data_IF_459727966856
#
_entry.id   IF_459727966856
#
_cell.length_a   1.000
_cell.length_b   1.000
_cell.length_c   1.000
_cell.angle_alpha   90.00
_cell.angle_beta   90.00
_cell.angle_gamma   90.00
#
_symmetry.space_group_name_H-M   'P 1'
#
loop_
_entity.id
_entity.type
_entity.pdbx_description
1 polymer ?
#
# COMPACT_ATOMS: atom_id res chain seq x y z
N UNK A 1 8.88 34.63 -6.94
CA UNK A 1 8.61 33.40 -6.11
C UNK A 1 10.09 33.36 -4.90
N UNK A 2 10.11 33.78 -4.38
CA UNK A 2 11.46 33.68 -3.12
C UNK A 2 11.30 34.26 -1.67
N UNK A 3 10.53 35.01 -2.04
CA UNK A 3 9.97 35.80 -0.47
C UNK A 3 9.27 35.33 0.67
N UNK A 4 9.08 33.59 0.71
CA UNK A 4 7.80 32.92 2.19
C UNK A 4 8.47 32.75 2.50
N UNK A 5 9.46 31.48 1.80
CA UNK A 5 10.68 31.06 2.69
C UNK A 5 11.70 31.10 3.81
N UNK A 6 11.94 33.14 3.60
CA UNK A 6 12.87 33.32 4.73
C UNK A 6 12.63 33.54 6.14
N UNK A 7 11.05 33.62 6.05
CA UNK A 7 10.41 34.15 7.08
C UNK A 7 10.35 32.85 8.61
N UNK A 8 10.44 31.34 7.98
CA UNK A 8 10.57 30.50 9.12
C UNK A 8 11.90 30.19 9.12
N UNK A 9 12.81 30.77 8.59
CA UNK A 9 14.39 30.29 8.77
C UNK A 9 14.64 31.32 9.72
N UNK A 10 14.25 32.14 9.85
CA UNK A 10 15.22 33.01 10.61
C UNK A 10 14.23 33.09 12.32
N UNK A 11 13.42 32.32 12.45
CA UNK A 11 13.30 32.19 13.74
C UNK A 11 13.83 31.12 14.26
N UNK A 12 14.48 29.94 13.51
CA UNK A 12 15.22 28.63 13.91
C UNK A 12 16.63 29.53 14.42
N UNK A 13 17.50 29.91 13.79
CA UNK A 13 18.74 30.30 13.17
C UNK A 13 18.97 31.26 14.58
N UNK A 14 18.05 31.96 15.61
CA UNK A 14 17.78 32.61 16.33
C UNK A 14 18.29 32.30 17.96
N UNK A 15 17.85 30.43 17.85
CA UNK A 15 17.81 29.58 19.04
C UNK A 15 19.03 29.26 19.17
N UNK A 16 20.17 28.97 18.31
CA UNK A 16 20.74 27.94 18.62
C UNK A 16 22.33 28.84 18.58
N UNK A 17 22.22 30.12 18.98
CA UNK A 17 23.52 30.68 19.76
C UNK A 17 23.46 31.51 20.71
N UNK A 18 22.98 31.11 21.59
CA UNK A 18 23.06 31.08 23.54
C UNK A 18 23.32 30.03 24.42
N UNK A 19 24.50 29.82 25.23
CA UNK A 19 24.28 28.74 25.67
C UNK A 19 24.60 27.47 26.11
N UNK A 20 25.72 27.09 26.66
CA UNK A 20 26.15 25.37 27.39
C UNK A 20 25.13 24.58 27.87
N UNK A 21 23.79 24.70 27.86
CA UNK A 21 22.76 24.36 28.83
C UNK A 21 22.21 23.30 27.56
N UNK A 22 22.23 22.40 28.04
CA UNK A 22 21.11 21.11 26.85
C UNK A 22 20.09 21.51 27.66
N UNK A 23 18.71 21.85 26.53
CA UNK A 23 17.65 21.75 26.99
C UNK A 23 16.97 20.94 27.34
N UNK A 24 16.01 20.53 28.54
CA UNK A 24 15.85 19.28 29.12
C UNK A 24 13.91 19.47 28.31
N UNK A 25 13.48 18.13 28.03
CA UNK A 25 12.34 18.20 26.98
C UNK A 25 11.38 17.07 27.74
N UNK A 26 10.15 17.59 28.50
CA UNK A 26 9.35 16.60 28.92
C UNK A 26 8.14 15.59 27.55
N UNK A 27 8.56 14.79 27.07
CA UNK A 27 7.48 14.00 26.74
C UNK A 27 6.06 13.40 27.28
N UNK A 28 5.22 13.87 27.19
CA UNK A 28 4.53 12.76 27.33
C UNK A 28 3.18 11.89 26.16
N UNK A 29 3.06 10.75 26.99
CA UNK A 29 2.44 9.83 26.28
C UNK A 29 1.55 9.27 26.71
N UNK A 30 0.96 7.98 26.31
CA UNK A 30 0.16 6.97 26.85
C UNK A 30 0.95 5.38 26.82
N UNK A 31 0.54 4.75 28.24
CA UNK A 31 1.35 3.18 28.23
C UNK A 31 1.96 2.70 27.00
N UNK A 32 0.92 2.33 26.30
CA UNK A 32 0.86 1.59 24.95
C UNK A 32 2.02 1.48 24.51
N UNK A 33 2.23 3.32 23.97
CA UNK A 33 3.74 4.06 23.60
C UNK A 33 4.33 4.53 24.73
N UNK A 34 4.82 3.68 25.52
CA UNK A 34 5.68 4.41 25.96
C UNK A 34 7.29 4.02 25.74
N UNK A 35 7.53 2.35 25.61
CA UNK A 35 8.77 1.99 25.20
C UNK A 35 9.13 2.44 23.75
N UNK A 36 8.12 2.27 22.64
CA UNK A 36 8.86 2.91 21.68
C UNK A 36 8.87 4.54 21.60
N UNK A 37 8.24 5.42 22.47
CA UNK A 37 8.52 6.66 22.48
C UNK A 37 10.24 6.63 23.52
N UNK A 38 10.05 5.91 24.21
CA UNK A 38 11.58 6.07 25.22
C UNK A 38 13.01 5.91 23.89
N UNK A 39 12.81 5.02 23.07
CA UNK A 39 13.47 4.28 21.93
C UNK A 39 13.80 5.42 20.61
N UNK A 40 12.87 6.06 20.75
CA UNK A 40 12.58 7.01 19.37
C UNK A 40 13.31 8.47 20.02
N UNK A 41 13.05 9.19 21.15
CA UNK A 41 13.79 10.11 21.93
C UNK A 41 15.42 10.03 22.37
N UNK A 42 15.51 8.47 22.61
CA UNK A 42 16.51 8.19 23.14
C UNK A 42 17.68 8.62 22.17
N UNK A 43 17.23 7.72 20.55
CA UNK A 43 17.99 8.44 19.83
C UNK A 43 18.05 9.91 19.04
N UNK A 44 17.05 10.43 19.21
CA UNK A 44 16.95 12.18 19.06
C UNK A 44 17.69 13.31 20.02
N UNK A 45 17.64 12.57 20.98
CA UNK A 45 18.42 13.23 22.45
C UNK A 45 19.47 13.00 21.98
N UNK A 46 20.50 11.92 21.67
CA UNK A 46 21.65 11.73 21.37
C UNK A 46 22.16 12.60 19.89
N UNK A 47 21.18 12.62 18.93
CA UNK A 47 21.46 13.50 18.11
C UNK A 47 21.50 14.78 17.80
N UNK A 48 20.30 15.48 18.94
CA UNK A 48 20.00 17.03 18.73
C UNK A 48 20.57 17.25 20.09
N UNK A 49 21.34 16.61 21.08
CA UNK A 49 22.18 17.45 22.32
C UNK A 49 21.25 17.68 23.56
N UNK A 50 19.78 17.30 23.48
CA UNK A 50 18.71 18.05 24.77
C UNK A 50 18.99 16.80 25.93
N UNK A 51 18.36 17.05 26.59
CA UNK A 51 17.89 16.00 28.15
C UNK A 51 16.52 15.66 27.98
N UNK A 52 16.00 14.56 28.22
CA UNK A 52 14.72 14.58 28.22
C UNK A 52 14.33 13.51 29.43
N UNK A 53 12.93 13.75 29.66
CA UNK A 53 11.42 12.99 30.48
C UNK A 53 10.81 12.04 29.44
N UNK A 54 10.01 11.60 30.12
CA UNK A 54 8.66 11.02 29.73
C UNK A 54 7.74 10.48 31.15
N UNK A 55 6.62 11.12 30.63
CA UNK A 55 5.56 11.59 31.11
C UNK A 55 4.22 10.29 30.92
N UNK A 56 3.55 9.42 31.63
CA UNK A 56 2.44 8.68 31.34
C UNK A 56 1.45 9.03 32.71
N UNK A 57 0.51 9.90 31.98
CA UNK A 57 -0.20 10.09 33.18
C UNK A 57 -1.71 9.28 33.25
N UNK A 58 -1.33 8.13 33.46
CA UNK A 58 -2.32 7.12 33.79
C UNK A 58 -3.72 7.23 32.51
N UNK A 59 -2.66 6.99 31.40
CA UNK A 59 -3.53 6.23 30.06
C UNK A 59 -2.98 5.25 29.36
N UNK A 60 -4.02 4.52 28.65
CA UNK A 60 -3.10 3.58 28.30
C UNK A 60 -2.95 3.78 26.78
N UNK A 61 -4.03 4.70 26.08
CA UNK A 61 -3.80 5.35 24.49
C UNK A 61 -3.17 6.22 24.53
N UNK A 62 -2.34 7.37 23.68
CA UNK A 62 -2.15 8.32 23.99
C UNK A 62 -2.96 9.11 23.07
N UNK A 63 -3.52 8.81 21.85
CA UNK A 63 -4.57 9.36 21.15
C UNK A 63 -5.66 9.98 22.05
N UNK A 64 -5.99 9.16 23.07
CA UNK A 64 -6.97 10.03 23.77
C UNK A 64 -7.08 10.73 25.06
N UNK A 65 -5.65 11.34 24.82
CA UNK A 65 -5.37 12.53 26.08
C UNK A 65 -5.97 13.72 25.74
N UNK A 66 -6.64 14.46 26.89
CA UNK A 66 -7.22 15.64 26.54
C UNK A 66 -6.83 16.43 27.74
N UNK A 67 -7.30 17.70 27.28
CA UNK A 67 -5.67 18.98 28.40
C UNK A 67 -6.35 18.79 29.79
N UNK A 68 -7.60 18.90 29.76
CA UNK A 68 -8.34 19.03 31.32
C UNK A 68 -7.75 17.23 32.46
N UNK A 69 -7.54 16.23 31.42
CA UNK A 69 -6.91 15.21 32.14
C UNK A 69 -5.49 15.72 32.16
N UNK A 70 -4.79 16.26 31.46
CA UNK A 70 -3.35 16.77 31.79
C UNK A 70 -3.18 17.58 32.69
N UNK A 71 -4.08 18.66 32.88
CA UNK A 71 -3.91 19.50 34.15
C UNK A 71 -4.40 18.92 35.81
N UNK A 72 -4.54 17.61 35.55
CA UNK A 72 -4.87 16.87 36.94
C UNK A 72 -4.36 15.90 36.98
N UNK A 73 -3.61 15.56 36.49
CA UNK A 73 -2.45 14.08 36.47
C UNK A 73 -1.34 14.19 36.08
N UNK A 74 -0.63 15.42 34.99
CA UNK A 74 0.73 16.13 34.84
C UNK A 74 1.34 16.23 35.80
N UNK A 75 2.72 15.77 36.18
CA UNK A 75 3.32 16.73 37.00
C UNK A 75 4.99 17.15 35.81
N UNK A 76 5.28 18.48 35.85
CA UNK A 76 6.08 18.94 35.21
C UNK A 76 7.09 19.70 36.45
N UNK A 77 8.33 19.20 36.10
CA UNK A 77 9.59 19.55 37.05
C UNK A 77 9.82 20.74 36.87
N UNK A 78 10.34 21.55 37.64
CA UNK A 78 11.14 23.18 37.45
C UNK A 78 11.96 23.07 36.18
N UNK A 79 12.84 22.01 36.61
CA UNK A 79 14.04 21.89 35.21
C UNK A 79 13.87 21.65 33.92
N UNK A 80 12.74 21.03 33.85
CA UNK A 80 11.84 21.34 32.36
C UNK A 80 11.91 22.57 31.86
N UNK A 81 12.55 22.29 30.49
CA UNK A 81 12.18 23.47 29.43
C UNK A 81 11.13 23.77 28.75
N UNK A 82 9.91 22.64 28.26
CA UNK A 82 9.16 22.72 27.45
C UNK A 82 8.56 21.34 27.43
N UNK A 83 7.09 21.27 27.05
CA UNK A 83 6.97 19.90 27.44
C UNK A 83 5.98 19.52 25.76
N UNK A 84 6.34 18.41 25.21
CA UNK A 84 5.79 18.27 23.87
C UNK A 84 4.86 17.04 23.94
N UNK A 85 3.71 17.22 23.82
CA UNK A 85 2.40 16.57 23.65
C UNK A 85 1.83 15.51 22.49
N UNK A 86 1.83 14.35 22.35
CA UNK A 86 1.22 13.75 21.12
C UNK A 86 0.17 14.64 20.82
N UNK A 87 0.74 14.94 19.34
CA UNK A 87 -0.06 15.33 18.08
C UNK A 87 -2.14 15.40 18.32
N UNK A 88 -2.24 14.04 18.69
CA UNK A 88 -3.82 13.87 19.33
C UNK A 88 -4.48 14.12 20.30
N UNK A 89 -3.29 15.11 21.13
CA UNK A 89 -4.02 16.20 22.38
C UNK A 89 -5.03 16.95 22.18
N UNK A 90 -6.42 17.04 22.79
CA UNK A 90 -7.72 17.61 22.69
C UNK A 90 -7.85 18.83 23.35
N UNK A 91 -7.96 20.04 23.11
CA UNK A 91 -8.59 20.79 24.28
C UNK A 91 -7.14 22.00 23.96
N UNK A 92 -7.65 23.40 24.27
CA UNK A 92 -6.74 24.48 24.60
C UNK A 92 -5.43 23.82 25.45
N UNK A 93 -4.11 23.99 24.72
CA UNK A 93 -2.87 23.53 25.34
C UNK A 93 -2.14 25.23 25.73
N UNK A 94 -2.86 26.11 25.79
CA UNK A 94 -2.83 27.56 26.41
C UNK A 94 -3.17 27.11 28.08
N UNK A 95 -4.01 26.46 28.36
CA UNK A 95 -4.38 26.33 29.99
C UNK A 95 -3.52 25.36 30.65
N UNK A 96 -2.71 24.45 29.81
CA UNK A 96 -2.08 23.88 30.16
C UNK A 96 -0.10 24.95 30.43
N UNK A 97 0.15 25.65 29.61
CA UNK A 97 0.85 26.46 30.05
C UNK A 97 0.83 27.90 30.90
N UNK A 98 -0.22 28.10 31.38
CA UNK A 98 -0.74 28.83 32.25
C UNK A 98 -0.75 28.28 33.65
N UNK A 99 -1.20 26.93 33.60
CA UNK A 99 -0.93 26.21 34.72
C UNK A 99 0.14 25.84 35.31
N UNK A 100 1.59 25.55 34.16
CA UNK A 100 2.22 25.06 34.65
C UNK A 100 3.90 25.51 34.43
N UNK A 101 3.33 27.09 33.77
CA UNK A 101 4.24 28.17 33.67
C UNK A 101 5.64 27.35 32.59
N UNK A 102 5.24 26.71 31.95
CA UNK A 102 6.39 26.47 30.52
C UNK A 102 5.53 25.76 29.59
N UNK A 103 6.18 26.31 28.44
CA UNK A 103 5.94 26.22 26.98
C UNK A 103 5.28 24.62 26.44
N UNK A 104 4.07 24.76 25.68
CA UNK A 104 3.54 23.48 25.85
C UNK A 104 3.37 23.07 24.03
N UNK A 105 4.06 21.97 23.51
CA UNK A 105 3.34 22.07 22.46
C UNK A 105 2.97 20.35 21.70
N UNK A 106 2.09 20.83 20.78
CA UNK A 106 1.73 19.08 20.03
C UNK A 106 2.62 18.38 19.10
N UNK A 107 3.28 17.49 19.42
CA UNK A 107 4.54 16.99 18.17
C UNK A 107 3.49 16.05 17.84
N UNK A 108 3.86 15.49 16.53
CA UNK A 108 3.55 14.96 15.56
C UNK A 108 2.24 13.88 15.49
N UNK A 109 1.53 13.31 15.24
CA UNK A 109 0.41 13.09 15.65
C UNK A 109 0.91 10.96 15.08
N UNK A 110 2.39 10.73 14.30
CA UNK A 110 2.77 9.74 14.60
C UNK A 110 4.27 9.72 15.49
N UNK A 111 4.60 9.02 16.09
CA UNK A 111 5.24 9.34 17.06
C UNK A 111 6.88 8.74 15.77
N UNK A 112 6.81 8.01 14.55
CA UNK A 112 7.64 7.94 13.90
C UNK A 112 8.02 9.38 12.91
N UNK A 113 6.91 10.08 12.88
CA UNK A 113 8.00 11.73 12.38
C UNK A 113 8.49 12.78 13.26
N UNK A 114 8.79 12.17 14.85
CA UNK A 114 9.18 12.71 15.60
C UNK A 114 10.79 13.59 15.55
N UNK A 115 11.63 12.70 14.56
CA UNK A 115 12.70 13.58 13.92
C UNK A 115 12.32 14.38 13.10
N UNK A 116 11.75 14.21 11.95
CA UNK A 116 10.81 15.19 11.43
C UNK A 116 10.86 16.73 11.86
N UNK A 117 10.26 16.94 13.45
CA UNK A 117 9.48 17.98 13.86
C UNK A 117 10.98 18.31 14.48
N UNK A 118 11.87 17.81 14.78
CA UNK A 118 13.07 17.68 15.39
C UNK A 118 13.82 18.39 14.47
N UNK A 119 13.56 18.60 12.96
CA UNK A 119 14.45 18.92 11.84
C UNK A 119 15.83 17.53 11.39
N UNK A 120 15.72 16.98 12.14
CA UNK A 120 16.66 15.94 11.86
C UNK A 120 16.54 15.02 10.82
N UNK A 121 15.91 15.31 9.79
CA UNK A 121 15.46 14.62 8.51
C UNK A 121 14.33 14.15 8.03
N UNK A 122 13.71 13.58 6.88
CA UNK A 122 12.24 13.26 6.76
C UNK A 122 12.83 11.60 7.44
N UNK A 123 11.43 10.52 7.26
CA UNK A 123 11.53 9.58 7.90
C UNK A 123 11.95 8.71 6.75
N UNK A 124 13.47 8.00 7.44
CA UNK A 124 13.95 6.78 6.78
C UNK A 124 13.43 5.93 5.94
N UNK A 125 13.21 6.23 4.75
CA UNK A 125 12.30 5.39 3.43
C UNK A 125 13.15 3.90 4.43
N UNK A 126 12.24 2.87 4.15
CA UNK A 126 11.95 1.90 4.53
C UNK A 126 12.40 1.06 3.22
N UNK A 127 13.39 -0.15 3.33
CA UNK A 127 13.77 -0.69 2.03
C UNK A 127 12.92 -1.96 1.89
N UNK A 128 12.26 -2.27 0.58
CA UNK A 128 11.15 -3.47 0.65
C UNK A 128 11.82 -4.02 -0.14
N UNK A 129 13.12 -4.23 -1.03
CA UNK A 129 13.66 -4.83 -1.89
C UNK A 129 13.09 -6.14 -1.76
N UNK A 130 12.95 -7.29 -0.63
CA UNK A 130 13.41 -8.03 -0.29
C UNK A 130 11.57 -8.99 0.14
N UNK A 131 11.87 -10.16 -0.48
CA UNK A 131 10.33 -11.20 -0.19
C UNK A 131 10.39 -12.41 0.22
N UNK A 132 9.75 -13.43 0.06
CA UNK A 132 9.63 -14.39 0.26
C UNK A 132 9.03 -15.53 -0.44
N UNK A 133 7.81 -14.88 -0.76
CA UNK A 133 7.02 -15.48 -1.79
C UNK A 133 7.29 -15.29 -3.50
N UNK A 134 7.05 -16.01 -4.46
CA UNK A 134 6.96 -15.87 -5.57
C UNK A 134 5.59 -15.55 -6.15
N UNK A 135 5.13 -14.79 -7.00
CA UNK A 135 4.38 -14.67 -7.62
C UNK A 135 4.28 -15.46 -9.25
N UNK A 136 3.57 -15.89 -9.62
CA UNK A 136 3.20 -16.90 -10.31
C UNK A 136 2.11 -15.97 -11.39
N UNK A 137 1.99 -15.31 -12.63
CA UNK A 137 0.89 -14.56 -13.31
C UNK A 137 0.43 -15.29 -14.36
N UNK A 138 -0.72 -15.32 -13.90
CA UNK A 138 -1.94 -16.44 -15.00
C UNK A 138 -1.97 -15.28 -16.14
N UNK A 139 -1.54 -16.03 -17.53
CA UNK A 139 -2.52 -15.37 -19.01
C UNK A 139 -3.51 -16.39 -18.76
N UNK A 140 -4.65 -15.81 -18.58
CA UNK A 140 -5.63 -17.06 -19.08
C UNK A 140 -6.24 -17.18 -20.35
N UNK A 141 -6.12 -17.82 -20.41
CA UNK A 141 -6.93 -18.92 -22.14
C UNK A 141 -5.58 -18.37 -23.09
N UNK A 142 -4.27 -18.34 -22.59
CA UNK A 142 -3.44 -17.80 -22.99
C UNK A 142 -3.39 -18.40 -24.43
N UNK A 143 -3.82 -19.78 -24.54
CA UNK A 143 -4.14 -20.43 -26.11
C UNK A 143 -4.46 -19.66 -27.40
N UNK A 144 -5.48 -19.48 -26.71
CA UNK A 144 -6.69 -18.10 -27.47
C UNK A 144 -6.46 -17.15 -28.39
N UNK A 145 -5.00 -16.46 -27.56
CA UNK A 145 -4.93 -15.05 -28.09
C UNK A 145 -3.74 -15.32 -28.79
N UNK A 146 -3.63 -14.32 -29.45
CA UNK A 146 -2.49 -13.88 -30.43
C UNK A 146 -1.56 -13.61 -29.68
N UNK A 147 -0.38 -14.51 -30.23
CA UNK A 147 0.86 -14.69 -29.64
C UNK A 147 1.78 -12.99 -28.90
N UNK A 148 1.24 -12.27 -30.19
CA UNK A 148 2.25 -10.80 -29.60
C UNK A 148 1.48 -10.25 -28.03
N UNK A 149 0.24 -10.39 -28.11
CA UNK A 149 -0.83 -9.72 -26.99
C UNK A 149 -0.37 -10.79 -25.89
N UNK A 150 -0.51 -12.23 -26.09
CA UNK A 150 0.50 -12.85 -25.17
C UNK A 150 1.96 -13.04 -24.49
N UNK A 151 2.74 -12.11 -24.90
CA UNK A 151 4.05 -11.90 -24.89
C UNK A 151 4.45 -10.14 -23.99
N UNK A 152 2.84 -8.94 -25.00
CA UNK A 152 3.01 -8.19 -24.36
C UNK A 152 2.49 -8.41 -22.77
N UNK A 153 1.49 -9.16 -22.72
CA UNK A 153 0.44 -9.21 -21.31
C UNK A 153 1.84 -9.71 -20.04
N UNK A 154 2.47 -10.80 -20.44
CA UNK A 154 3.70 -11.32 -20.00
C UNK A 154 4.39 -11.05 -19.52
N UNK A 155 5.09 -9.39 -20.18
CA UNK A 155 6.19 -8.13 -19.43
C UNK A 155 5.35 -7.47 -19.19
N UNK A 156 4.14 -7.14 -19.16
CA UNK A 156 3.53 -6.22 -18.37
C UNK A 156 3.51 -6.92 -16.72
N UNK A 157 2.88 -7.89 -16.78
CA UNK A 157 3.19 -8.95 -15.43
C UNK A 157 4.28 -9.15 -15.19
N UNK A 158 5.31 -9.64 -15.88
CA UNK A 158 7.08 -9.53 -15.08
C UNK A 158 6.90 -7.72 -14.46
N UNK A 159 6.97 -7.21 -15.35
CA UNK A 159 7.38 -5.26 -14.95
C UNK A 159 6.34 -5.40 -13.46
N UNK A 160 5.22 -5.82 -13.15
CA UNK A 160 4.52 -5.80 -12.13
C UNK A 160 4.79 -6.40 -11.38
N UNK A 161 5.61 -7.57 -11.05
CA UNK A 161 6.75 -8.18 -10.03
C UNK A 161 6.27 -9.59 -9.95
N UNK A 162 5.84 -10.06 -11.11
CA UNK A 162 5.60 -11.99 -11.61
C UNK A 162 6.67 -12.31 -11.64
N UNK A 163 7.40 -13.06 -10.89
CA UNK A 163 8.41 -14.24 -11.15
C UNK A 163 7.94 -15.30 -11.96
N UNK A 164 7.30 -15.73 -12.55
CA UNK A 164 6.74 -16.91 -13.18
C UNK A 164 5.61 -16.08 -14.08
N UNK A 165 5.99 -16.57 -15.63
CA UNK A 165 4.10 -16.30 -16.14
C UNK A 165 3.44 -17.86 -16.53
N UNK A 166 2.32 -17.88 -16.02
CA UNK A 166 1.78 -19.00 -16.23
C UNK A 166 1.02 -19.09 -17.30
N UNK A 167 1.04 -19.94 -18.09
CA UNK A 167 0.39 -20.18 -19.49
C UNK A 167 -0.67 -21.28 -19.29
N UNK A 168 -2.45 -20.41 -19.20
CA UNK A 168 -3.48 -21.07 -19.01
C UNK A 168 -3.63 -21.27 -20.40
N UNK A 169 -4.26 -23.15 -20.35
CA UNK A 169 -4.92 -23.64 -21.59
C UNK A 169 -6.73 -23.78 -21.38
N UNK A 170 -7.17 -23.99 -22.12
CA UNK A 170 -8.80 -23.75 -22.34
C UNK A 170 -9.23 -25.35 -22.60
N UNK A 171 -9.73 -25.74 -21.10
CA UNK A 171 -10.32 -26.63 -20.72
C UNK A 171 -10.98 -27.74 -22.25
N UNK A 172 -10.48 -29.13 -22.38
CA UNK A 172 -11.25 -29.51 -23.43
C UNK A 172 -10.88 -29.15 -25.20
N UNK A 173 -9.55 -28.30 -25.03
CA UNK A 173 -9.08 -28.28 -26.51
C UNK A 173 -7.69 -28.13 -26.31
N UNK A 174 -7.35 -28.68 -26.99
CA UNK A 174 -5.39 -29.08 -27.31
C UNK A 174 -5.03 -28.12 -27.99
N UNK A 175 -4.08 -27.64 -27.62
CA UNK A 175 -3.57 -26.63 -28.58
C UNK A 175 -1.85 -26.72 -28.61
N UNK A 176 -1.50 -27.22 -30.18
CA UNK A 176 -0.46 -27.56 -30.14
C UNK A 176 0.76 -26.69 -30.89
N UNK A 177 0.00 -25.36 -30.66
CA UNK A 177 0.94 -24.37 -30.78
C UNK A 177 1.21 -23.94 -29.33
N UNK A 178 0.68 -24.79 -28.25
CA UNK A 178 1.65 -23.49 -26.98
C UNK A 178 2.94 -23.96 -26.76
N UNK A 179 3.99 -24.71 -27.53
CA UNK A 179 5.28 -24.49 -27.33
C UNK A 179 5.86 -23.51 -27.67
N UNK A 180 5.07 -23.05 -28.91
CA UNK A 180 5.78 -21.67 -29.46
C UNK A 180 5.33 -20.59 -28.62
N UNK A 181 4.35 -20.41 -27.75
CA UNK A 181 3.99 -19.68 -26.63
C UNK A 181 4.83 -19.63 -26.12
N UNK A 182 5.44 -20.64 -24.97
CA UNK A 182 6.58 -20.83 -24.28
C UNK A 182 7.71 -20.71 -25.14
N UNK A 183 8.04 -20.52 -26.05
CA UNK A 183 9.38 -20.35 -26.76
C UNK A 183 9.52 -18.95 -26.81
N UNK A 184 8.45 -18.60 -27.24
CA UNK A 184 8.32 -16.81 -27.36
C UNK A 184 8.60 -15.90 -25.78
N UNK A 185 7.97 -16.72 -25.01
CA UNK A 185 8.07 -15.87 -23.84
C UNK A 185 9.89 -16.48 -22.75
N UNK A 186 10.11 -17.12 -23.12
CA UNK A 186 11.22 -17.50 -22.81
C UNK A 186 12.34 -16.96 -23.57
N UNK A 187 12.15 -15.99 -24.72
CA UNK A 187 13.25 -15.31 -25.47
C UNK A 187 13.17 -14.27 -25.04
N UNK A 188 12.05 -14.09 -24.35
CA UNK A 188 12.02 -12.50 -23.46
C UNK A 188 12.76 -13.22 -22.14
N UNK A 189 13.14 -14.12 -21.98
CA UNK A 189 13.89 -13.98 -20.33
C UNK A 189 12.95 -14.14 -19.19
N UNK A 190 11.70 -14.52 -19.69
CA UNK A 190 10.57 -14.81 -18.82
C UNK A 190 10.68 -16.16 -18.17
N UNK A 191 11.03 -16.70 -17.27
CA UNK A 191 10.36 -17.91 -16.31
C UNK A 191 8.75 -18.41 -17.17
N UNK A 192 8.48 -19.72 -17.21
CA UNK A 192 7.24 -19.93 -17.91
C UNK A 192 6.73 -21.51 -16.78
N UNK A 193 5.84 -21.36 -16.52
CA UNK A 193 4.72 -22.91 -16.39
C UNK A 193 3.66 -22.73 -17.19
N UNK A 194 2.96 -24.07 -17.39
CA UNK A 194 1.49 -24.40 -18.07
C UNK A 194 0.61 -24.82 -17.10
N UNK A 195 -0.76 -24.20 -17.23
CA UNK A 195 -2.11 -24.76 -16.75
C UNK A 195 -2.40 -25.39 -17.58
N UNK A 196 -2.49 -26.93 -17.62
CA UNK A 196 -3.16 -27.79 -18.52
C UNK A 196 -2.81 -29.36 -17.95
N UNK A 197 -4.13 -30.07 -18.17
CA UNK A 197 -4.32 -31.69 -18.18
C UNK A 197 -4.49 -32.45 -19.43
N UNK A 198 -3.86 -31.68 -20.43
CA UNK A 198 -3.40 -32.23 -21.50
C UNK A 198 -2.18 -32.43 -21.82
N UNK A 199 -1.89 -33.75 -21.77
CA UNK A 199 -0.52 -34.42 -22.04
C UNK A 199 0.21 -34.00 -23.01
N UNK A 200 -0.20 -33.76 -24.36
CA UNK A 200 0.39 -33.51 -25.81
C UNK A 200 0.86 -32.14 -25.06
N UNK A 201 0.03 -31.00 -24.49
CA UNK A 201 0.01 -29.35 -24.86
C UNK A 201 1.36 -29.46 -23.43
N UNK A 202 1.30 -30.20 -22.48
CA UNK A 202 2.53 -29.98 -20.95
C UNK A 202 3.61 -30.56 -21.93
N UNK A 203 3.38 -31.69 -22.22
CA UNK A 203 4.94 -32.14 -23.08
C UNK A 203 5.35 -31.08 -24.12
N UNK A 204 4.60 -30.98 -25.09
CA UNK A 204 5.13 -29.64 -25.87
C UNK A 204 5.77 -28.31 -24.91
N UNK A 205 4.56 -28.05 -23.87
CA UNK A 205 5.41 -26.66 -23.32
C UNK A 205 6.71 -27.13 -22.32
N UNK A 206 7.02 -27.87 -21.65
CA UNK A 206 7.89 -28.88 -21.30
C UNK A 206 9.32 -28.68 -22.29
N UNK A 207 9.12 -29.54 -23.39
CA UNK A 207 9.88 -29.66 -24.27
C UNK A 207 10.76 -28.04 -24.95
N UNK A 208 9.37 -27.05 -25.06
CA UNK A 208 9.99 -25.83 -25.27
C UNK A 208 10.56 -24.78 -24.29
N UNK A 209 10.94 -25.18 -22.63
CA UNK A 209 11.23 -24.92 -21.14
C UNK A 209 10.53 -24.35 -20.41
N UNK A 210 9.23 -24.99 -20.32
CA UNK A 210 8.02 -24.85 -19.18
C UNK A 210 8.98 -25.43 -17.86
N UNK A 211 8.74 -24.49 -16.77
CA UNK A 211 9.56 -25.13 -15.95
C UNK A 211 8.79 -26.00 -14.35
N UNK A 212 7.30 -25.67 -14.12
CA UNK A 212 6.30 -25.92 -13.54
C UNK A 212 5.18 -26.03 -14.08
N UNK A 213 4.58 -27.50 -14.01
CA UNK A 213 3.34 -27.66 -14.46
C UNK A 213 2.65 -27.47 -13.07
N UNK A 214 1.07 -26.79 -13.49
CA UNK A 214 -0.44 -26.85 -13.12
C UNK A 214 -1.18 -27.57 -13.48
N UNK A 215 -1.76 -28.69 -12.89
CA UNK A 215 -1.31 -29.37 -12.07
C UNK A 215 -1.27 -31.03 -12.13
N UNK A 216 -0.81 -31.54 -10.29
CA UNK A 216 -0.68 -32.88 -10.80
C UNK A 216 -1.66 -33.49 -9.93
N UNK A 217 -2.60 -34.36 -10.57
CA UNK A 217 -3.50 -35.25 -9.49
C UNK A 217 -3.65 -36.99 -9.49
N UNK A 218 -4.41 -37.76 -9.04
CA UNK A 218 -4.65 -39.29 -9.46
C UNK A 218 -4.92 -39.30 -11.13
N UNK A 219 -5.04 -38.09 -11.92
CA UNK A 219 -6.00 -38.69 -13.40
C UNK A 219 -4.68 -38.46 -13.87
N UNK A 220 -3.65 -37.73 -13.84
CA UNK A 220 -2.27 -37.40 -14.63
C UNK A 220 -1.09 -37.74 -14.13
N UNK A 221 -0.94 -38.18 -12.90
CA UNK A 221 0.46 -38.91 -12.38
C UNK A 221 1.24 -39.51 -12.83
N UNK A 222 0.70 -40.77 -13.80
CA UNK A 222 1.05 -41.55 -14.57
C UNK A 222 1.81 -41.12 -15.52
N UNK A 223 1.82 -40.29 -16.06
CA UNK A 223 2.83 -39.71 -17.12
C UNK A 223 3.25 -38.44 -16.53
N UNK A 224 2.69 -37.32 -16.28
CA UNK A 224 3.33 -35.87 -15.49
C UNK A 224 4.82 -36.22 -14.84
N UNK A 225 4.37 -36.97 -14.04
CA UNK A 225 5.69 -37.13 -13.46
C UNK A 225 7.40 -37.59 -13.93
N UNK A 226 7.04 -38.16 -14.82
CA UNK A 226 7.90 -38.63 -16.14
C UNK A 226 8.81 -37.61 -16.77
N UNK A 227 8.12 -36.06 -16.65
CA UNK A 227 8.89 -35.15 -17.69
C UNK A 227 9.81 -34.53 -17.20
N UNK A 228 9.88 -35.15 -15.72
CA UNK A 228 11.18 -34.36 -15.04
C UNK A 228 10.97 -32.71 -14.71
N UNK A 229 9.70 -32.31 -14.96
CA UNK A 229 9.98 -31.13 -14.38
C UNK A 229 8.82 -30.54 -13.05
N UNK A 230 9.26 -29.82 -12.43
CA UNK A 230 8.60 -29.37 -11.40
C UNK A 230 7.07 -29.45 -11.49
N UNK A 231 5.88 -30.17 -10.60
CA UNK A 231 4.98 -30.21 -10.59
C UNK A 231 4.19 -29.77 -9.03
N UNK A 232 2.96 -28.91 -10.02
CA UNK A 232 2.24 -28.49 -8.51
C UNK A 232 0.93 -30.07 -8.03
N UNK A 233 0.99 -30.02 -7.03
CA UNK A 233 0.73 -31.45 -6.46
C UNK A 233 -0.74 -31.10 -5.94
N UNK A 234 -2.36 -31.18 -6.17
CA UNK A 234 -3.01 -31.12 -5.45
C UNK A 234 -4.26 -32.03 -5.40
N UNK A 235 -5.35 -32.24 -4.38
CA UNK A 235 -5.89 -32.94 -3.99
C UNK A 235 -7.03 -32.84 -5.05
N UNK A 236 -7.97 -34.82 -5.58
CA UNK A 236 -8.57 -34.71 -6.27
C UNK A 236 -10.05 -33.52 -6.29
N UNK A 237 -10.48 -33.36 -4.51
CA UNK A 237 -11.04 -32.56 -4.73
C UNK A 237 -10.78 -31.89 -3.54
N UNK A 238 -10.77 -29.76 -3.17
CA UNK A 238 -10.42 -29.48 -2.50
C UNK A 238 -10.62 -30.10 -1.06
N UNK A 239 -11.83 -30.74 -0.63
CA UNK A 239 -11.89 -31.36 0.32
C UNK A 239 -11.18 -32.43 0.61
N UNK A 240 -10.74 -33.27 -0.01
CA UNK A 240 -10.25 -34.59 0.08
C UNK A 240 -8.62 -34.76 0.55
N UNK A 241 -8.65 -34.48 1.88
CA UNK A 241 -7.45 -34.11 2.44
C UNK A 241 -6.14 -35.32 2.23
N UNK A 242 -7.09 -36.81 2.04
CA UNK A 242 -6.49 -37.75 2.28
C UNK A 242 -5.83 -38.39 1.22
N UNK A 243 -6.53 -37.86 -0.47
CA UNK A 243 -6.03 -37.48 -1.67
C UNK A 243 -5.20 -36.98 -1.75
N UNK A 244 -4.90 -36.06 -1.08
CA UNK A 244 -3.62 -35.08 -1.44
C UNK A 244 -2.59 -36.22 -0.24
N UNK A 245 -2.37 -36.60 0.75
CA UNK A 245 -1.55 -37.15 1.57
C UNK A 245 -0.98 -38.14 0.27
N UNK A 246 -2.16 -39.13 -0.34
CA UNK A 246 -1.21 -40.46 -0.93
C UNK A 246 -0.78 -40.00 -1.98
N UNK A 247 -1.05 -38.34 -2.95
CA UNK A 247 -0.44 -38.38 -3.97
C UNK A 247 0.92 -37.70 -3.61
N UNK A 248 1.18 -36.77 -2.59
CA UNK A 248 2.44 -36.61 -2.13
C UNK A 248 3.51 -37.45 -1.50
N UNK A 249 2.69 -39.09 -0.92
CA UNK A 249 4.06 -39.92 -1.17
C UNK A 249 3.65 -40.88 -2.40
N UNK A 250 3.35 -40.75 -3.26
CA UNK A 250 2.98 -41.70 -4.31
C UNK A 250 4.03 -40.36 -5.78
N UNK A 251 4.39 -39.45 -5.40
CA UNK A 251 5.11 -38.65 -6.44
C UNK A 251 6.71 -38.60 -6.12
N UNK A 252 6.38 -38.77 -4.06
CA UNK A 252 7.70 -38.74 -3.55
C UNK A 252 8.73 -39.92 -4.33
N UNK A 253 7.58 -41.22 -4.21
CA UNK A 253 8.56 -42.24 -4.88
C UNK A 253 9.07 -42.06 -6.14
N UNK A 254 8.33 -40.98 -6.84
CA UNK A 254 9.24 -41.04 -7.95
C UNK A 254 10.27 -40.39 -8.19
N UNK A 255 10.78 -39.58 -7.45
CA UNK A 255 11.78 -38.22 -7.16
C UNK A 255 11.74 -37.41 -8.10
N UNK A 256 9.93 -36.98 -8.61
CA UNK A 256 9.31 -35.62 -9.86
C UNK A 256 9.72 -34.64 -8.41
N UNK A 257 10.24 -33.60 -9.10
CA UNK A 257 10.21 -32.17 -7.80
C UNK A 257 9.09 -31.88 -7.96
N UNK A 258 8.60 -31.55 -6.49
CA UNK A 258 7.14 -31.08 -6.42
C UNK A 258 7.00 -29.99 -5.49
N UNK A 259 5.90 -29.62 -5.59
CA UNK A 259 5.16 -28.38 -4.35
C UNK A 259 3.72 -28.49 -4.21
N UNK A 260 3.27 -28.33 -3.20
CA UNK A 260 1.81 -28.80 -3.02
C UNK A 260 1.22 -27.53 -2.93
N UNK A 261 -0.63 -27.83 -3.27
CA UNK A 261 -1.22 -26.82 -3.44
C UNK A 261 -2.69 -27.45 -2.88
N UNK A 262 -3.05 -27.30 -1.15
CA UNK A 262 -3.86 -27.66 -0.42
C UNK A 262 -5.43 -26.79 -1.37
N UNK A 263 -5.38 -26.02 -2.34
CA UNK A 263 -6.12 -25.43 -2.81
C UNK A 263 -7.04 -24.69 -1.95
N UNK A 264 -6.65 -22.96 -2.17
CA UNK A 264 -8.25 -22.09 -1.56
C UNK A 264 -9.14 -21.82 -2.46
N UNK A 265 -10.31 -21.94 -1.30
CA UNK A 265 -11.92 -22.26 -2.15
C UNK A 265 -12.33 -20.92 -1.28
N UNK A 266 -12.82 -19.85 -2.66
CA UNK A 266 -13.63 -18.68 -2.96
C UNK A 266 -14.97 -18.51 -1.47
N UNK A 267 -15.09 -17.73 -1.18
CA UNK A 267 -15.79 -17.12 -0.39
C UNK A 267 -17.31 -17.52 -0.41
N UNK A 268 -17.99 -17.96 0.53
CA UNK A 268 -19.41 -19.34 0.24
C UNK A 268 -18.59 -20.45 0.11
N UNK A 269 -17.81 -21.19 -0.37
CA UNK A 269 -17.39 -22.36 -1.22
C UNK A 269 -16.69 -23.09 -0.05
N UNK A 270 -16.26 -22.84 1.21
CA UNK A 270 -15.08 -23.23 1.79
C UNK A 270 -13.78 -22.97 2.50
N UNK A 271 -13.95 -21.54 2.58
CA UNK A 271 -12.82 -20.35 2.31
C UNK A 271 -11.75 -20.44 3.53
N UNK A 272 -12.83 -20.36 4.74
CA UNK A 272 -12.29 -20.85 5.92
C UNK A 272 -11.60 -21.91 6.20
N UNK A 273 -12.80 -23.37 5.56
CA UNK A 273 -11.89 -24.79 6.01
C UNK A 273 -11.07 -24.78 5.15
N UNK A 274 -10.44 -23.69 3.99
CA UNK A 274 -9.24 -24.07 3.14
C UNK A 274 -8.35 -23.40 3.67
N UNK A 275 -8.15 -22.21 4.34
CA UNK A 275 -7.19 -21.73 5.38
C UNK A 275 -6.70 -23.11 6.30
N UNK A 276 -7.37 -23.81 6.94
CA UNK A 276 -7.28 -24.50 7.81
C UNK A 276 -6.52 -26.03 7.42
N UNK A 277 -6.76 -26.07 6.13
CA UNK A 277 -5.94 -27.30 5.16
C UNK A 277 -4.44 -26.36 5.06
N UNK A 278 -4.70 -25.68 4.59
CA UNK A 278 -2.98 -24.86 4.57
C UNK A 278 -2.49 -24.85 6.15
N UNK A 279 -2.45 -24.86 7.15
CA UNK A 279 -2.45 -25.04 8.46
C UNK A 279 -2.01 -26.01 8.68
N UNK A 280 -3.15 -26.86 8.47
CA UNK A 280 -2.24 -28.31 8.65
C UNK A 280 -1.12 -29.04 7.93
N UNK A 281 -1.62 -28.69 6.43
CA UNK A 281 -0.41 -29.01 5.62
C UNK A 281 1.21 -28.50 5.85
N UNK A 282 0.98 -27.56 5.96
CA UNK A 282 2.13 -27.07 6.50
C UNK A 282 2.45 -27.70 8.22
N UNK A 283 1.74 -27.59 9.18
CA UNK A 283 1.97 -28.69 10.24
C UNK A 283 2.48 -29.99 10.17
N UNK A 284 2.03 -30.44 9.12
CA UNK A 284 1.98 -32.32 8.54
C UNK A 284 3.11 -32.25 7.36
N UNK A 285 3.26 -31.34 6.45
CA UNK A 285 4.65 -31.28 5.99
C UNK A 285 5.95 -30.18 6.25
N UNK A 286 6.56 -29.71 7.12
CA UNK A 286 7.17 -28.85 7.29
C UNK A 286 8.06 -28.03 6.18
N UNK A 287 8.61 -29.18 5.33
CA UNK A 287 9.65 -29.31 4.11
C UNK A 287 9.16 -28.97 3.17
N UNK A 288 7.83 -29.27 3.13
CA UNK A 288 7.31 -29.13 1.39
C UNK A 288 7.56 -28.03 1.06
N UNK A 289 7.41 -26.92 -0.32
CA UNK A 289 6.89 -26.44 -0.67
C UNK A 289 5.70 -26.17 -1.09
N UNK A 290 5.00 -24.85 -0.79
CA UNK A 290 3.68 -24.77 -1.07
C UNK A 290 3.51 -23.11 -1.83
N UNK A 291 2.36 -24.09 -2.24
CA UNK A 291 1.43 -22.64 -3.50
C UNK A 291 0.41 -22.31 -3.19
N UNK A 292 -0.31 -21.50 -3.01
CA UNK A 292 -1.59 -20.91 -3.33
C UNK A 292 -2.35 -20.35 -4.36
N UNK A 293 -3.43 -20.19 -4.75
CA UNK A 293 -4.26 -20.07 -5.58
C UNK A 293 -4.73 -18.64 -5.38
N UNK A 294 -4.19 -17.36 -4.98
CA UNK A 294 -4.68 -16.74 -4.36
C UNK A 294 -5.78 -15.81 -5.66
N UNK A 295 -5.81 -16.15 -6.78
CA UNK A 295 -6.99 -15.45 -7.89
C UNK A 295 -7.99 -16.21 -7.79
N UNK A 296 -8.23 -17.47 -6.63
CA UNK A 296 -9.83 -18.17 -6.44
C UNK A 296 -10.92 -17.08 -5.59
N UNK A 297 -9.80 -16.10 -4.81
CA UNK A 297 -10.64 -15.59 -3.82
C UNK A 297 -10.62 -14.04 -4.48
N UNK A 298 -9.60 -13.37 -5.18
CA UNK A 298 -9.83 -12.39 -5.58
C UNK A 298 -10.81 -11.99 -6.78
N UNK A 299 -10.44 -13.15 -7.65
CA UNK A 299 -11.63 -12.93 -9.00
C UNK A 299 -13.15 -12.75 -8.42
N UNK A 300 -12.99 -13.98 -7.67
CA UNK A 300 -14.72 -14.44 -7.10
C UNK A 300 -15.24 -13.40 -6.00
N UNK A 301 -14.67 -12.51 -5.37
CA UNK A 301 -14.87 -11.41 -4.80
C UNK A 301 -15.12 -10.15 -5.57
N UNK A 302 -16.60 -9.46 -5.14
CA UNK A 302 -16.72 -8.14 -6.13
C UNK A 302 -16.02 -6.96 -4.74
N UNK A 303 -14.97 -7.11 -4.59
CA UNK A 303 -14.25 -5.69 -3.95
C UNK A 303 -13.31 -5.48 -4.06
N UNK A 304 -12.60 -4.34 -4.00
CA UNK A 304 -11.21 -3.85 -4.23
C UNK A 304 -10.24 -5.02 -3.73
N UNK A 305 -9.52 -5.53 -4.88
CA UNK A 305 -8.23 -6.55 -4.13
C UNK A 305 -6.89 -6.25 -3.59
N UNK A 306 -6.61 -5.05 -3.67
CA UNK A 306 -5.36 -5.14 -2.67
C UNK A 306 -6.19 -4.96 -1.04
N UNK A 307 -6.79 -5.00 -0.68
CA UNK A 307 -7.08 -5.46 0.97
C UNK A 307 -6.99 -7.11 0.95
N UNK A 308 -7.52 -7.92 0.05
CA UNK A 308 -7.34 -8.78 0.04
C UNK A 308 -6.25 -9.44 -0.01
N UNK A 309 -5.31 -9.23 -1.38
CA UNK A 309 -4.08 -9.55 -1.36
C UNK A 309 -3.29 -9.01 -0.28
N UNK A 310 -3.54 -8.22 0.57
CA UNK A 310 -2.44 -8.02 1.47
C UNK A 310 -2.90 -9.14 2.66
N UNK A 311 -4.36 -9.32 2.82
CA UNK A 311 -4.32 -10.37 4.27
C UNK A 311 -3.60 -12.02 3.84
N UNK A 312 -3.76 -12.12 2.35
CA UNK A 312 -3.32 -13.80 1.74
C UNK A 312 -2.09 -13.48 1.67
N UNK A 313 -1.16 -12.08 1.18
CA UNK A 313 0.17 -12.62 1.66
C UNK A 313 0.32 -12.24 2.94
N UNK A 314 -0.21 -11.61 3.94
CA UNK A 314 0.11 -11.82 5.42
C UNK A 314 0.45 -13.58 5.63
N UNK A 315 -1.32 -14.23 5.54
CA UNK A 315 -1.13 -15.51 6.28
C UNK A 315 -0.03 -16.77 5.00
N UNK A 316 0.15 -16.38 3.88
CA UNK A 316 1.10 -17.14 2.61
C UNK A 316 2.56 -16.89 3.56
N UNK A 317 2.92 -15.28 4.31
CA UNK A 317 4.43 -15.35 4.49
C UNK A 317 4.18 -16.26 6.28
N UNK A 318 2.92 -15.77 6.88
CA UNK A 318 3.09 -16.54 8.42
C UNK A 318 3.30 -17.98 8.54
N UNK A 319 2.49 -18.66 7.26
CA UNK A 319 2.73 -20.17 6.69
C UNK A 319 3.76 -20.61 6.02
N UNK A 320 5.07 -19.67 5.78
CA UNK A 320 6.01 -19.98 4.49
C UNK A 320 5.84 -20.49 3.55
N UNK A 321 4.40 -20.29 2.78
CA UNK A 321 4.30 -20.38 1.62
C UNK A 321 4.99 -19.45 0.89
N UNK A 322 5.82 -20.50 -0.62
CA UNK A 322 6.80 -19.84 -1.01
C UNK A 322 6.02 -19.12 -1.98
N UNK A 323 4.88 -19.99 -3.01
CA UNK A 323 4.69 -18.67 -4.61
C UNK A 323 2.63 -18.88 -4.07
N UNK A 324 2.19 -17.91 -5.32
CA UNK A 324 0.93 -17.68 -5.18
C UNK A 324 0.65 -17.80 -6.72
N UNK A 325 -0.34 -18.18 -6.95
CA UNK A 325 -1.07 -17.71 -8.52
C UNK A 325 -1.87 -16.92 -8.30
N UNK A 326 -2.05 -16.20 -9.48
CA UNK A 326 -2.92 -14.97 -9.32
C UNK A 326 -2.90 -14.22 -10.94
N UNK A 327 -4.17 -13.83 -11.27
CA UNK A 327 -4.53 -13.25 -12.54
C UNK A 327 -5.16 -12.00 -12.26
N UNK A 328 -5.85 -11.06 -13.52
CA UNK A 328 -5.74 -9.87 -13.73
C UNK A 328 -6.62 -9.65 -14.81
N UNK A 329 -7.37 -10.49 -15.19
CA UNK A 329 -8.87 -10.63 -15.92
C UNK A 329 -9.84 -9.96 -15.26
N UNK A 330 -10.23 -9.92 -14.09
CA UNK A 330 -11.85 -9.06 -13.71
C UNK A 330 -11.42 -7.84 -13.40
N UNK A 331 -12.22 -6.65 -13.95
CA UNK A 331 -11.59 -5.04 -13.69
C UNK A 331 -11.53 -4.66 -12.33
N UNK A 332 -12.11 -5.53 -11.06
CA UNK A 332 -11.62 -4.46 -9.80
C UNK A 332 -10.50 -5.42 -9.29
N UNK A 333 -9.37 -6.71 -9.91
CA UNK A 333 -8.50 -7.04 -9.75
C UNK A 333 -7.20 -7.30 -10.77
N UNK A 334 -7.67 -6.16 -11.73
CA UNK A 334 -6.44 -5.64 -13.07
C UNK A 334 -4.87 -5.45 -12.19
N UNK A 335 -4.71 -5.09 -11.55
CA UNK A 335 -3.85 -4.66 -10.69
C UNK A 335 -3.26 -5.79 -9.82
N UNK A 336 -3.82 -6.73 -9.64
CA UNK A 336 -3.41 -8.00 -8.50
C UNK A 336 -2.20 -8.39 -8.42
N UNK A 337 -1.20 -8.54 -9.69
CA UNK A 337 0.07 -9.04 -9.43
C UNK A 337 1.05 -7.75 -8.58
N UNK A 338 0.64 -6.46 -8.88
CA UNK A 338 1.31 -5.43 -8.63
C UNK A 338 0.68 -5.20 -7.01
N UNK A 339 -0.74 -5.48 -6.83
CA UNK A 339 -0.65 -5.42 -5.13
C UNK A 339 0.09 -6.46 -4.48
N UNK A 340 -0.36 -7.59 -4.66
CA UNK A 340 0.76 -8.63 -4.49
C UNK A 340 2.00 -8.83 -4.35
N UNK A 341 2.53 -7.96 -5.05
CA UNK A 341 4.14 -7.79 -4.97
C UNK A 341 4.67 -6.72 -3.73
N UNK A 342 3.60 -5.69 -4.21
CA UNK A 342 3.67 -4.74 -2.16
C UNK A 342 3.26 -5.19 -1.46
N UNK A 343 2.21 -6.09 -1.12
CA UNK A 343 1.82 -6.94 -0.20
C UNK A 343 2.68 -7.63 0.50
N UNK A 344 3.64 -8.58 -0.39
CA UNK A 344 4.80 -9.33 0.15
C UNK A 344 5.89 -8.76 0.67
N UNK A 345 5.96 -7.86 0.15
CA UNK A 345 7.35 -7.03 0.37
C UNK A 345 6.91 -6.56 1.82
N UNK A 346 5.75 -5.66 2.03
CA UNK A 346 5.38 -4.80 3.15
C UNK A 346 5.06 -5.62 4.13
N UNK A 347 4.86 -7.25 4.02
CA UNK A 347 4.21 -8.44 4.98
C UNK A 347 5.82 -8.70 5.57
N UNK A 348 6.39 -9.01 4.53
CA UNK A 348 7.85 -10.13 4.56
C UNK A 348 8.49 -8.86 5.28
N UNK A 349 8.68 -7.59 5.45
CA UNK A 349 9.22 -6.65 6.28
C UNK A 349 8.83 -6.47 7.52
N UNK A 350 7.86 -6.52 7.45
CA UNK A 350 6.47 -6.65 9.09
C UNK A 350 6.91 -7.55 10.06
N UNK A 351 7.02 -8.85 9.36
CA UNK A 351 7.46 -10.08 10.01
C UNK A 351 8.65 -10.66 10.41
N UNK A 352 9.65 -9.98 9.59
CA UNK A 352 10.93 -10.28 9.58
C UNK A 352 11.74 -9.01 10.62
N UNK A 353 10.87 -8.00 10.80
CA UNK A 353 11.36 -6.99 11.66
C UNK A 353 10.96 -7.21 13.27
N UNK A 354 9.39 -7.57 13.17
CA UNK A 354 8.75 -7.77 14.37
C UNK A 354 7.50 -6.17 14.55
N UNK A 355 7.17 -5.82 13.07
CA UNK A 355 6.78 -4.41 12.87
C UNK A 355 5.11 -4.39 12.71
N UNK A 356 3.85 -3.44 12.80
CA UNK A 356 3.55 -3.40 12.11
C UNK A 356 3.66 -2.90 10.74
N UNK A 357 2.91 -3.33 9.84
CA UNK A 357 2.80 -2.41 8.61
C UNK A 357 2.17 -1.49 8.37
N UNK A 358 2.44 -0.20 9.19
CA UNK A 358 1.87 0.82 9.20
C UNK A 358 2.78 2.00 8.98
N UNK A 359 2.53 3.24 8.34
CA UNK A 359 3.21 4.20 7.56
C UNK A 359 4.47 3.70 6.91
N UNK A 360 4.62 2.83 6.52
CA UNK A 360 6.12 1.92 5.98
C UNK A 360 5.64 2.13 4.14
N UNK A 361 4.48 1.34 3.45
CA UNK A 361 4.40 1.86 2.51
C UNK A 361 2.88 1.99 1.98
N UNK A 362 2.11 3.14 1.41
CA UNK A 362 0.87 3.50 1.63
C UNK A 362 0.14 2.89 -0.31
N UNK A 363 0.96 2.57 -1.27
CA UNK A 363 1.12 2.24 -2.60
C UNK A 363 -0.75 1.10 -2.50
N UNK A 364 -0.68 0.31 -1.64
CA UNK A 364 -1.75 -0.33 -1.46
C UNK A 364 -3.30 0.70 -1.19
N UNK A 365 -3.05 1.63 -0.51
CA UNK A 365 -4.29 2.71 -0.02
C UNK A 365 -4.64 3.46 -1.62
N UNK A 366 -5.69 2.68 -2.29
CA UNK A 366 -5.85 3.11 -3.68
C UNK A 366 -6.97 4.63 -3.76
N UNK A 367 -8.05 4.29 -2.90
CA UNK A 367 -9.21 4.93 -2.99
C UNK A 367 -8.83 6.55 -2.26
N UNK A 368 -8.65 6.27 -1.03
CA UNK A 368 -8.17 6.99 -0.28
C UNK A 368 -6.11 7.33 0.07
N UNK A 369 -6.03 8.36 0.59
CA UNK A 369 -4.67 8.63 1.11
C UNK A 369 -4.74 8.69 2.10
N UNK A 370 -3.72 7.98 2.22
CA UNK A 370 -3.00 7.63 3.86
C UNK A 370 -2.82 8.92 4.51
N UNK A 371 -2.83 9.57 4.45
CA UNK A 371 -2.27 11.16 4.82
C UNK A 371 -2.87 12.40 4.65
N UNK A 372 -4.00 13.19 5.17
CA UNK A 372 -4.03 14.37 4.28
C UNK A 372 -3.37 15.44 5.33
N UNK A 373 -3.42 16.38 4.73
CA UNK A 373 -2.78 17.52 5.54
C UNK A 373 -3.55 18.51 5.14
N UNK A 374 -4.66 18.88 5.88
CA UNK A 374 -6.05 19.70 5.40
C UNK A 374 -5.27 20.90 5.88
N UNK A 375 -5.80 22.45 5.03
CA UNK A 375 -5.30 23.72 5.64
C UNK A 375 -6.62 24.36 6.32
N UNK A 376 -6.21 24.87 7.66
CA UNK A 376 -7.42 25.75 8.06
C UNK A 376 -8.43 26.74 7.44
N UNK A 377 -9.28 27.08 7.60
CA UNK A 377 -10.13 28.07 7.12
C UNK A 377 -9.59 29.34 7.33
N UNK A 378 -9.12 29.35 8.43
CA UNK A 378 -8.13 31.08 8.83
C UNK A 378 -7.24 31.08 7.72
N UNK A 379 -6.24 29.75 7.62
CA UNK A 379 -4.90 30.11 6.58
C UNK A 379 -5.27 30.25 5.13
N UNK A 380 -6.60 29.64 4.95
CA UNK A 380 -7.26 29.97 3.62
C UNK A 380 -7.66 31.42 3.22
N UNK A 381 -8.60 31.69 4.24
CA UNK A 381 -8.65 33.47 4.40
C UNK A 381 -7.26 33.99 4.33
N UNK A 382 -6.46 34.33 5.52
CA UNK A 382 -5.50 34.92 5.16
C UNK A 382 -4.54 34.68 3.99
N UNK A 383 -4.63 33.62 2.72
CA UNK A 383 -4.04 33.61 1.71
C UNK A 383 -4.73 34.64 0.80
N UNK A 384 -6.24 34.48 0.53
CA UNK A 384 -6.96 34.83 -0.24
C UNK A 384 -6.63 36.27 -0.17
N UNK A 385 -6.84 37.04 0.88
CA UNK A 385 -6.69 38.14 1.52
C UNK A 385 -4.93 38.81 0.82
N UNK A 386 -4.18 38.06 0.66
CA UNK A 386 -3.10 38.12 0.62
C UNK A 386 -2.61 38.46 -0.96
N UNK A 387 -3.85 37.84 -2.17
CA UNK A 387 -3.70 37.69 -3.33
C UNK A 387 -3.92 39.28 -4.22
N UNK A 388 -3.02 39.24 -4.92
CA UNK A 388 -2.80 40.12 -5.56
C UNK A 388 -2.91 40.52 -7.29
N UNK A 389 -2.99 39.25 -7.87
CA UNK A 389 -2.86 38.96 -8.94
C UNK A 389 -4.19 37.96 -9.64
N UNK A 390 -4.78 38.13 -10.47
CA UNK A 390 -6.30 37.51 -11.06
C UNK A 390 -6.27 36.27 -11.14
N UNK A 391 -5.40 35.32 -11.16
CA UNK A 391 -4.55 34.02 -11.32
C UNK A 391 -5.75 33.19 -10.64
N UNK A 392 -6.29 32.18 -10.75
CA UNK A 392 -6.90 31.11 -9.52
C UNK A 392 -6.50 30.61 -8.73
N UNK A 393 -6.89 30.30 -8.02
CA UNK A 393 -5.58 29.05 -6.96
C UNK A 393 -7.07 28.09 -6.42
N UNK A 394 -7.27 26.73 -6.64
CA UNK A 394 -8.23 25.99 -6.10
C UNK A 394 -7.92 25.25 -5.00
N UNK A 395 -8.41 24.76 -3.96
CA UNK A 395 -8.29 23.90 -2.65
C UNK A 395 -9.19 23.08 -2.52
N UNK A 396 -8.82 21.99 -1.98
CA UNK A 396 -9.64 20.76 -1.62
C UNK A 396 -9.81 20.80 0.00
N UNK A 397 -10.51 20.77 0.83
CA UNK A 397 -10.88 20.56 2.21
C UNK A 397 -12.16 20.32 2.75
N UNK A 398 -12.32 19.89 3.97
CA UNK A 398 -13.41 19.46 4.52
C UNK A 398 -14.59 20.48 4.19
N UNK A 399 -14.29 21.75 4.53
CA UNK A 399 -15.57 22.70 4.03
C UNK A 399 -16.16 22.67 2.51
N UNK A 400 -15.59 22.19 2.12
CA UNK A 400 -15.69 22.16 0.60
C UNK A 400 -14.54 22.45 -0.56
N UNK A 401 -14.63 22.78 -1.90
CA UNK A 401 -14.02 23.47 -2.49
C UNK A 401 -14.12 24.72 -2.21
N UNK A 402 -12.20 25.75 -2.39
CA UNK A 402 -12.56 27.15 -2.39
C UNK A 402 -11.80 27.17 -4.24
N UNK A 403 -12.90 28.23 -4.13
CA UNK A 403 -11.90 28.92 -5.56
C UNK A 403 -11.32 30.23 -5.11
N UNK A 404 -10.13 31.14 -5.83
CA UNK A 404 -10.01 32.24 -4.86
C UNK A 404 -9.06 33.05 -6.35
N UNK A 405 -8.84 34.44 -5.93
CA UNK A 405 -8.10 35.39 -6.74
C UNK A 405 -8.08 36.63 -5.66
N UNK A 406 -7.17 37.43 -6.70
CA UNK A 406 -7.22 38.88 -5.97
C UNK A 406 -9.17 39.46 -6.10
N UNK A 407 -10.21 39.41 -6.56
CA UNK A 407 -11.40 39.68 -6.66
C UNK A 407 -12.31 39.05 -5.84
N UNK A 408 -11.99 37.74 -5.41
CA UNK A 408 -12.49 37.21 -4.12
C UNK A 408 -11.85 35.61 -3.74
N UNK A 409 -13.03 35.06 -2.51
CA UNK A 409 -13.11 33.61 -2.85
C UNK A 409 -14.28 33.09 -2.39
N UNK A 410 -14.57 31.91 -3.01
CA UNK A 410 -15.46 31.57 -3.39
C UNK A 410 -15.34 30.18 -2.72
N UNK A 411 -16.27 30.11 -1.91
CA UNK A 411 -16.50 28.29 -1.45
C UNK A 411 -17.78 27.58 -1.53
N UNK A 412 -17.83 25.79 -1.61
CA UNK A 412 -18.56 25.87 -1.20
C UNK A 412 -18.71 24.00 -1.67
N UNK A 413 -19.82 23.27 -1.78
CA UNK A 413 -19.79 21.92 -1.87
C UNK A 413 -20.19 21.67 -3.40
N UNK A 414 -20.64 23.07 -4.20
CA UNK A 414 -21.36 22.38 -5.50
C UNK A 414 -20.39 23.46 -6.62
N UNK A 415 -19.34 22.93 -7.49
CA UNK A 415 -18.70 23.67 -8.10
C UNK A 415 -19.40 24.42 -9.10
N UNK A 416 -20.55 24.33 -9.53
CA UNK A 416 -21.49 25.11 -10.41
C UNK A 416 -21.74 26.33 -9.87
N UNK A 417 -22.02 26.69 -8.86
CA UNK A 417 -22.53 27.19 -8.03
C UNK A 417 -21.53 28.34 -7.45
N UNK A 418 -20.29 27.87 -7.02
CA UNK A 418 -19.05 28.30 -7.08
C UNK A 418 -18.44 29.14 -8.35
N UNK A 419 -18.68 28.51 -9.29
CA UNK A 419 -17.90 29.14 -10.53
C UNK A 419 -18.96 30.21 -10.72
N UNK A 420 -19.98 29.86 -10.41
CA UNK A 420 -21.38 31.14 -11.18
C UNK A 420 -21.25 32.42 -9.86
N UNK A 421 -20.88 32.64 -9.30
CA UNK A 421 -20.12 33.18 -8.26
C UNK A 421 -19.41 34.24 -8.78
N UNK A 422 -18.14 33.22 -9.09
CA UNK A 422 -16.51 34.03 -9.08
C UNK A 422 -16.88 34.60 -10.58
N UNK A 423 -17.73 34.07 -11.47
CA UNK A 423 -18.08 34.45 -12.76
C UNK A 423 -18.51 35.87 -12.93
N UNK A 424 -19.48 36.66 -12.15
CA UNK A 424 -20.07 37.61 -12.06
C UNK A 424 -18.83 38.61 -11.56
N UNK A 425 -17.57 38.32 -10.83
CA UNK A 425 -16.51 38.78 -9.88
C UNK A 425 -15.31 38.86 -11.36
N UNK A 426 -15.70 38.24 -12.11
CA UNK A 426 -14.60 37.99 -13.10
C UNK A 426 -15.46 37.54 -14.60
N UNK A 427 -15.38 38.71 -15.42
CA UNK A 427 -16.26 38.69 -16.01
C UNK A 427 -15.70 38.61 -17.59
N UNK A 428 -14.61 38.65 -18.02
CA UNK A 428 -13.63 38.73 -18.87
C UNK A 428 -13.02 36.88 -19.29
N UNK A 429 -13.29 35.83 -18.06
CA UNK A 429 -13.22 34.74 -18.31
C UNK A 429 -13.80 34.13 -19.82
N UNK A 430 -12.00 33.74 -20.64
CA UNK A 430 -12.97 33.02 -21.74
C UNK A 430 -13.23 31.37 -21.13
N UNK A 431 -13.44 30.90 -22.85
CA UNK A 431 -14.24 29.23 -22.72
C UNK A 431 -13.18 28.66 -22.65
N UNK A 432 -11.96 28.85 -22.96
CA UNK A 432 -10.75 28.00 -22.43
C UNK A 432 -10.33 27.93 -21.04
N UNK A 433 -10.29 29.21 -20.42
CA UNK A 433 -10.07 29.11 -18.97
C UNK A 433 -11.10 28.70 -18.03
N UNK A 434 -12.61 28.84 -18.66
CA UNK A 434 -14.20 28.39 -17.71
C UNK A 434 -13.70 26.79 -18.17
N UNK A 435 -13.43 26.24 -19.12
CA UNK A 435 -13.00 24.55 -19.10
C UNK A 435 -12.28 24.10 -18.18
N UNK A 436 -10.87 24.90 -18.13
CA UNK A 436 -9.84 24.32 -17.15
C UNK A 436 -10.36 24.47 -15.79
N UNK A 437 -10.64 25.37 -15.50
CA UNK A 437 -11.46 25.85 -13.99
C UNK A 437 -12.36 25.24 -13.76
N UNK A 438 -13.09 24.68 -14.82
CA UNK A 438 -14.63 23.52 -14.64
C UNK A 438 -13.98 22.09 -14.16
N UNK A 439 -12.71 21.79 -14.93
CA UNK A 439 -12.18 20.32 -14.66
C UNK A 439 -11.15 20.47 -13.36
N UNK A 440 -10.71 21.33 -13.39
CA UNK A 440 -9.97 21.56 -11.68
C UNK A 440 -10.91 21.22 -10.78
N UNK A 441 -11.90 21.87 -10.38
CA UNK A 441 -12.49 22.13 -9.51
C UNK A 441 -13.56 20.89 -9.63
N UNK A 442 -13.75 20.09 -10.63
CA UNK A 442 -14.39 18.52 -10.36
C UNK A 442 -13.28 18.03 -10.23
N UNK A 443 -12.12 18.01 -10.33
CA UNK A 443 -10.88 17.32 -9.84
C UNK A 443 -11.05 17.58 -8.06
N UNK A 444 -11.17 18.39 -7.86
CA UNK A 444 -11.14 19.25 -6.19
C UNK A 444 -12.21 18.61 -5.37
N UNK A 445 -13.39 18.61 -5.95
CA UNK A 445 -14.41 17.73 -5.62
C UNK A 445 -14.23 16.82 -5.53
N UNK A 446 -13.57 15.57 -6.47
CA UNK A 446 -13.42 14.19 -6.49
C UNK A 446 -12.82 13.87 -5.04
N UNK A 447 -11.56 14.47 -5.59
CA UNK A 447 -10.26 14.50 -4.43
C UNK A 447 -10.93 14.44 -3.27
N UNK A 448 -11.99 15.49 -2.26
CA UNK A 448 -12.78 15.73 -1.25
C UNK A 448 -13.18 14.52 -1.03
N UNK A 449 -13.91 14.22 -1.76
CA UNK A 449 -15.47 12.80 -1.43
C UNK A 449 -14.48 11.78 -1.32
N UNK A 450 -13.65 11.30 -2.16
CA UNK A 450 -12.63 10.46 -1.56
C UNK A 450 -11.59 10.24 -0.71
N UNK A 451 -11.49 11.30 0.25
CA UNK A 451 -10.17 11.64 0.88
C UNK A 451 -8.98 11.47 0.46
N UNK A 452 -8.88 12.30 -0.83
CA UNK A 452 -7.51 12.40 -1.57
C UNK A 452 -6.78 13.82 -1.45
N UNK A 453 -5.95 13.79 -1.37
CA UNK A 453 -5.02 15.31 -1.69
C UNK A 453 -5.47 16.19 -2.93
N UNK A 454 -5.89 16.98 -3.04
CA UNK A 454 -5.58 17.45 -4.55
C UNK A 454 -4.81 18.48 -4.05
N UNK A 455 -4.02 18.70 -5.62
CA UNK A 455 -3.12 20.01 -6.04
C UNK A 455 -3.58 20.44 -7.38
N UNK A 456 -3.42 21.82 -7.31
CA UNK A 456 -4.21 21.98 -8.85
C UNK A 456 -2.32 21.65 -9.67
N UNK A 457 -3.23 21.40 -11.00
CA UNK A 457 -2.41 21.48 -11.94
C UNK A 457 -1.68 19.76 -11.76
N UNK A 458 -1.64 19.22 -10.90
CA UNK A 458 -1.27 17.89 -10.55
C UNK A 458 -2.18 16.69 -10.67
N UNK A 459 -1.77 15.34 -11.08
CA UNK A 459 -2.54 14.50 -11.40
C UNK A 459 -3.18 13.72 -9.88
N UNK A 460 -4.49 13.49 -9.60
CA UNK A 460 -4.82 12.91 -8.40
C UNK A 460 -4.18 11.40 -8.52
N UNK A 461 -3.62 11.44 -7.21
CA UNK A 461 -2.72 9.99 -7.20
C UNK A 461 -3.64 8.67 -6.75
N UNK A 462 -3.62 7.66 -7.16
CA UNK A 462 -4.40 6.13 -7.30
C UNK A 462 -4.07 5.27 -6.39
N UNK A 463 -2.91 5.41 -6.02
CA UNK A 463 -1.31 3.95 -6.00
C UNK A 463 -1.27 3.42 -7.18
N UNK A 464 -1.36 2.17 -6.95
CA UNK A 464 -1.56 1.25 -7.70
C UNK A 464 -2.27 1.25 -8.77
N UNK A 465 -3.31 0.94 -8.74
CA UNK A 465 -4.67 1.78 -9.73
C UNK A 465 -4.51 2.66 -11.07
N UNK A 466 -3.52 3.83 -10.12
CA UNK A 466 -2.82 4.46 -11.65
C UNK A 466 -1.51 4.42 -12.64
N UNK A 467 -1.59 3.11 -12.00
CA UNK A 467 0.10 2.89 -13.22
C UNK A 467 -0.36 1.83 -14.40
N UNK A 468 -1.73 2.08 -14.69
CA UNK A 468 -2.26 1.04 -15.76
C UNK A 468 -2.00 1.67 -16.95
N UNK A 469 -1.77 0.66 -18.15
CA UNK A 469 -1.26 1.63 -19.42
C UNK A 469 -2.24 2.61 -20.20
N UNK A 470 -2.25 3.96 -20.05
CA UNK A 470 -3.05 4.84 -20.89
C UNK A 470 -3.70 6.12 -19.46
N UNK A 471 -3.03 5.13 -18.06
CA UNK A 471 -3.31 6.45 -17.21
C UNK A 471 -1.76 7.83 -16.56
N UNK A 472 -1.19 7.35 -17.91
CA UNK A 472 -0.16 8.92 -18.02
C UNK A 472 -0.72 10.24 -17.68
N UNK A 473 -0.15 10.99 -17.15
CA UNK A 473 -0.79 12.11 -16.78
C UNK A 473 -0.38 12.91 -18.31
N UNK A 474 -1.76 13.22 -19.25
CA UNK A 474 -1.02 14.08 -19.54
C UNK A 474 -0.91 15.97 -19.42
N UNK A 475 0.48 16.07 -19.71
CA UNK A 475 1.10 16.82 -19.14
C UNK A 475 0.80 17.95 -20.41
N UNK A 476 -0.16 18.95 -20.22
CA UNK A 476 -0.20 19.89 -21.41
C UNK A 476 1.13 20.79 -21.35
N UNK A 477 2.10 20.90 -22.05
CA UNK A 477 3.08 21.17 -22.32
C UNK A 477 2.23 23.13 -22.82
#
# INVERSE_FOLDING_TARGET
MTVAYHLFEHSWSLWMSSSNNSQKILFVTGRLSEASLREVVAMLASKAGFAYEVAVPGIQVAALLHVNLLKSRLSVASDIDRVILPGWVQGDIAELEQQFGKPFERGPKDLQDLPEHFGLGKRKQVNLDRYSIDIIGEINHATRQPLQDVVAEAKAMAAAGANLIDVGSVPGETCLQVGEIVTALRGENLRVSIDSFDSREVELAVAAGAELILSCNHSNIDWVTKLGTEVVVIPDTPADTESLARLIESVSDTGCPFRIDPIIEPIGMGFTASLQRYMDARRDYPELAIMMGVGNVTELTEVDSAGVNMLLAAICEELGIQSVLTTQVINWCRTAVAEFDAARRLVHHAITNQVIPKHIDSSLTMLRDSRLKPQSEAALNALATALTDSNFRIYAEQSGVHLMNKHGHWQGHQPFAIFGEALEANPNIDASHAFYLGYEMARAEMARLLGKRYVQDESIAFGLAGTLPGSAAVHHE
#
